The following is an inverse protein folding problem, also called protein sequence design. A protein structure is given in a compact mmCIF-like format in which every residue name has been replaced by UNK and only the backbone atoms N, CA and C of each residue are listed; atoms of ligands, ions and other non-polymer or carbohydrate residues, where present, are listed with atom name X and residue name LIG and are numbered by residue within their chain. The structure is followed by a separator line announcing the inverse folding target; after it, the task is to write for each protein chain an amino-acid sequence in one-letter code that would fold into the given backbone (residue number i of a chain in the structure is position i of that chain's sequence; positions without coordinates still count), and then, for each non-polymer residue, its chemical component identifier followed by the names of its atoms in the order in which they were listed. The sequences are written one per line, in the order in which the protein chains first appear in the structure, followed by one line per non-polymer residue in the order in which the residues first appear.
data_IF_087805601301
#
_entry.id   IF_087805601301
#
_cell.length_a   1.000
_cell.length_b   1.000
_cell.length_c   1.000
_cell.angle_alpha   90.00
_cell.angle_beta   90.00
_cell.angle_gamma   90.00
#
_symmetry.space_group_name_H-M   'P 1'
#
loop_
_entity.id
_entity.type
_entity.pdbx_description
1 polymer ?
#
# COMPACT_ATOMS: atom_id res chain seq x y z
N UNK A 1 1.00 50.45 13.50
CA UNK A 1 0.44 50.44 12.77
C UNK A 1 1.70 49.86 11.77
N UNK A 2 2.05 48.43 12.31
CA UNK A 2 2.64 47.34 11.49
C UNK A 2 2.13 45.80 12.35
N UNK A 3 1.02 45.19 11.06
CA UNK A 3 0.79 43.94 11.74
C UNK A 3 1.45 42.64 11.99
N UNK A 4 0.38 41.94 12.74
CA UNK A 4 1.81 40.31 13.28
C UNK A 4 2.22 40.41 11.22
N UNK A 5 3.33 39.68 10.55
CA UNK A 5 3.83 39.12 10.34
C UNK A 5 3.08 37.51 9.97
N UNK A 6 1.77 37.03 9.26
CA UNK A 6 1.48 36.23 9.13
C UNK A 6 2.47 34.94 8.55
N UNK A 7 3.67 34.57 9.33
CA UNK A 7 4.63 33.80 8.73
C UNK A 7 3.60 32.44 8.28
N UNK A 8 3.79 32.57 6.94
CA UNK A 8 3.79 31.11 6.23
C UNK A 8 4.88 30.24 6.75
N UNK A 9 4.59 29.25 7.40
CA UNK A 9 5.44 27.80 7.61
C UNK A 9 5.37 27.53 6.39
N UNK A 10 6.54 27.82 5.87
CA UNK A 10 6.63 27.30 4.49
C UNK A 10 6.93 25.65 4.54
N UNK A 11 5.80 24.48 4.34
CA UNK A 11 6.24 23.38 4.37
C UNK A 11 7.61 23.25 3.46
N UNK A 12 9.03 23.13 4.43
CA UNK A 12 9.82 22.83 3.84
C UNK A 12 9.91 21.47 3.49
N UNK A 13 9.98 20.61 2.18
CA UNK A 13 10.17 19.04 1.44
C UNK A 13 10.94 18.37 1.88
N UNK A 14 11.98 19.56 2.35
CA UNK A 14 13.21 18.74 2.66
C UNK A 14 13.96 18.92 4.16
N UNK A 15 12.92 19.24 5.49
CA UNK A 15 13.12 19.30 6.13
C UNK A 15 13.41 18.26 7.24
N UNK A 16 14.47 17.85 7.95
CA UNK A 16 14.70 16.69 8.91
C UNK A 16 13.83 16.28 9.86
N UNK A 17 13.44 14.95 9.87
CA UNK A 17 12.24 14.29 10.76
C UNK A 17 12.88 14.70 12.15
N UNK A 18 12.19 15.45 12.90
CA UNK A 18 12.09 15.57 14.47
C UNK A 18 12.84 14.78 15.20
N UNK A 19 13.71 14.90 15.99
CA UNK A 19 14.44 14.12 16.63
C UNK A 19 13.40 12.90 17.41
N UNK A 20 12.43 13.06 18.01
CA UNK A 20 11.36 12.24 19.14
C UNK A 20 10.56 11.09 17.75
N UNK A 21 10.80 11.81 16.83
CA UNK A 21 10.31 10.30 15.58
C UNK A 21 11.55 9.53 15.14
N UNK A 22 12.60 9.72 15.02
CA UNK A 22 14.21 9.22 14.92
C UNK A 22 14.22 8.47 16.09
N UNK A 23 14.03 8.77 17.19
CA UNK A 23 14.15 8.08 18.81
C UNK A 23 13.06 7.16 18.48
N UNK A 24 11.49 7.09 18.09
CA UNK A 24 10.88 6.30 18.31
C UNK A 24 10.90 5.03 17.30
N UNK A 25 11.25 5.59 15.77
CA UNK A 25 12.15 5.05 14.77
C UNK A 25 13.01 3.72 15.27
N UNK A 26 14.19 4.51 15.75
CA UNK A 26 14.85 3.70 16.45
C UNK A 26 14.30 2.84 17.68
N UNK A 27 13.80 2.83 18.51
CA UNK A 27 12.92 2.37 19.37
C UNK A 27 12.46 0.71 19.09
N UNK A 28 11.42 1.17 17.98
CA UNK A 28 10.71 -0.17 17.56
C UNK A 28 10.95 -0.95 16.60
N UNK A 29 12.64 -0.64 15.95
CA UNK A 29 13.28 -1.27 15.08
C UNK A 29 14.46 -2.44 15.89
N UNK A 30 14.52 -1.79 17.24
CA UNK A 30 15.34 -2.88 17.86
C UNK A 30 14.42 -3.50 18.97
N UNK A 31 13.26 -3.64 18.80
CA UNK A 31 12.46 -4.32 19.81
C UNK A 31 12.11 -5.49 19.49
N UNK A 32 12.12 -6.27 20.61
CA UNK A 32 11.45 -7.96 19.79
C UNK A 32 9.76 -7.69 19.64
N UNK A 33 9.35 -9.11 19.05
CA UNK A 33 8.22 -9.07 18.74
C UNK A 33 7.04 -9.18 20.36
N UNK A 34 7.66 -9.64 21.30
CA UNK A 34 6.88 -10.01 22.40
C UNK A 34 7.20 -8.55 23.23
N UNK A 35 8.20 -8.11 23.04
CA UNK A 35 7.96 -6.59 23.93
C UNK A 35 7.06 -5.70 23.02
N UNK A 36 7.29 -5.44 21.66
CA UNK A 36 6.29 -5.31 20.92
C UNK A 36 4.85 -4.96 21.22
N UNK A 37 4.47 -6.56 21.40
CA UNK A 37 2.95 -7.27 22.27
C UNK A 37 2.74 -6.71 23.08
N UNK A 38 3.56 -6.62 24.37
CA UNK A 38 2.94 -5.69 25.46
C UNK A 38 3.36 -4.62 25.59
N UNK A 39 3.83 -3.68 24.54
CA UNK A 39 3.77 -2.31 24.53
C UNK A 39 2.53 -1.60 24.71
N UNK A 40 2.01 -0.92 25.54
CA UNK A 40 1.07 -0.25 25.53
C UNK A 40 1.21 1.13 25.15
N UNK A 41 1.75 1.76 24.70
CA UNK A 41 1.62 2.43 23.64
C UNK A 41 1.52 2.74 22.30
N UNK A 42 1.22 1.03 21.65
CA UNK A 42 1.08 0.74 20.65
C UNK A 42 -0.26 1.06 20.48
N UNK A 43 -0.70 1.79 19.37
CA UNK A 43 -2.50 1.11 19.18
C UNK A 43 -3.22 0.05 18.55
N UNK A 44 -3.54 -0.61 19.33
CA UNK A 44 -4.01 -2.27 18.86
C UNK A 44 -5.69 -2.28 19.15
N UNK A 45 -6.18 -2.21 18.40
CA UNK A 45 -7.74 -1.84 18.17
C UNK A 45 -8.36 -3.31 18.58
N UNK A 46 -7.49 -4.42 18.47
CA UNK A 46 -7.89 -6.07 18.53
C UNK A 46 -7.84 -6.59 20.29
N UNK A 47 -7.03 -5.42 21.12
CA UNK A 47 -6.52 -5.37 22.26
C UNK A 47 -7.70 -4.47 22.82
N UNK A 48 -7.99 -3.56 22.05
CA UNK A 48 -8.74 -2.49 22.20
C UNK A 48 -7.69 -1.13 22.91
N UNK A 49 -8.39 0.14 22.98
CA UNK A 49 -7.44 1.12 23.23
C UNK A 49 -7.76 1.34 24.89
N UNK A 50 -5.94 2.11 25.40
CA UNK A 50 -6.25 2.25 26.86
C UNK A 50 -7.26 3.59 26.52
N UNK A 51 -6.99 4.08 27.94
CA UNK A 51 -7.73 5.27 28.76
C UNK A 51 -6.82 6.64 28.06
N UNK A 52 -5.57 6.39 27.84
CA UNK A 52 -4.90 7.80 27.51
C UNK A 52 -5.08 7.87 25.65
N UNK A 53 -4.91 6.52 25.54
CA UNK A 53 -5.02 6.60 23.73
C UNK A 53 -6.86 6.89 23.56
N UNK A 54 -7.85 6.77 24.38
CA UNK A 54 -9.01 7.47 24.08
C UNK A 54 -9.31 8.53 24.06
N UNK A 55 -8.21 9.72 24.72
CA UNK A 55 -8.27 10.61 25.17
C UNK A 55 -7.94 11.51 23.58
N UNK A 56 -7.22 10.51 23.07
CA UNK A 56 -6.05 11.21 21.88
C UNK A 56 -6.68 10.33 20.29
N UNK A 57 -7.50 9.20 20.19
CA UNK A 57 -8.17 9.00 19.06
C UNK A 57 -9.87 8.70 18.99
N UNK A 58 -10.13 9.67 19.15
CA UNK A 58 -12.06 10.20 19.19
C UNK A 58 -12.82 9.49 18.22
N UNK A 59 -14.00 8.85 18.05
CA UNK A 59 -14.61 8.06 16.92
C UNK A 59 -15.45 9.52 16.15
N UNK A 60 -15.56 9.24 14.94
CA UNK A 60 -15.62 10.45 14.17
C UNK A 60 -16.84 10.11 13.18
N UNK A 61 -16.80 8.82 12.67
CA UNK A 61 -18.30 7.92 12.10
C UNK A 61 -17.96 6.65 12.23
N UNK A 62 -18.79 6.34 11.15
CA UNK A 62 -19.06 4.93 10.90
C UNK A 62 -19.03 4.47 9.46
N UNK A 63 -18.24 3.31 9.11
CA UNK A 63 -18.51 2.94 7.88
C UNK A 63 -19.59 2.00 7.89
N UNK A 64 -20.99 1.96 7.55
CA UNK A 64 -21.99 1.04 7.77
C UNK A 64 -21.38 -0.77 7.12
N UNK A 65 -22.13 -1.79 7.45
CA UNK A 65 -21.95 -3.11 7.22
C UNK A 65 -22.20 -3.25 5.79
N UNK A 66 -23.28 -2.74 5.61
CA UNK A 66 -24.53 -2.76 4.05
C UNK A 66 -23.07 -2.39 3.36
N UNK A 67 -22.90 -1.19 3.33
CA UNK A 67 -21.83 -0.27 2.66
C UNK A 67 -20.12 -1.34 2.24
N UNK A 68 -19.91 -1.75 3.29
CA UNK A 68 -18.58 -2.79 3.39
C UNK A 68 -19.23 -3.96 2.33
N UNK A 69 -20.15 -4.74 2.31
CA UNK A 69 -21.01 -5.74 1.89
C UNK A 69 -21.24 -5.34 0.46
N UNK A 70 -21.61 -4.32 -0.08
CA UNK A 70 -21.54 -3.49 -1.13
C UNK A 70 -20.32 -3.41 -2.05
N UNK A 71 -19.21 -2.60 -1.14
CA UNK A 71 -18.20 -2.59 -1.56
C UNK A 71 -16.88 -4.08 -2.11
N UNK A 72 -17.29 -5.27 -1.16
CA UNK A 72 -17.05 -6.28 -1.11
C UNK A 72 -17.32 -7.20 -2.48
N UNK A 73 -18.92 -7.11 -2.51
CA UNK A 73 -19.41 -7.81 -3.81
C UNK A 73 -18.90 -7.12 -4.72
N UNK A 74 -19.08 -5.80 -5.16
CA UNK A 74 -18.57 -5.22 -6.46
C UNK A 74 -17.29 -5.58 -6.50
N UNK A 75 -15.98 -5.40 -5.73
CA UNK A 75 -14.80 -5.95 -6.03
C UNK A 75 -14.71 -7.68 -6.60
N UNK A 76 -15.07 -8.17 -5.41
CA UNK A 76 -15.68 -9.60 -6.04
C UNK A 76 -16.19 -9.85 -7.61
N UNK A 77 -16.90 -9.25 -7.59
CA UNK A 77 -17.70 -9.42 -9.52
C UNK A 77 -18.45 -10.72 -9.06
N UNK A 78 -18.72 -10.94 -7.87
CA UNK A 78 -19.88 -11.67 -7.95
C UNK A 78 -21.05 -11.74 -8.39
N UNK A 79 -21.36 -12.05 -8.98
CA UNK A 79 -23.65 -11.77 -9.64
C UNK A 79 -24.42 -12.31 -8.93
N UNK A 80 -23.82 -14.00 -8.13
CA UNK A 80 -24.67 -14.60 -7.20
C UNK A 80 -24.73 -13.80 -5.60
N UNK A 81 -25.27 -14.05 -5.14
CA UNK A 81 -25.16 -13.68 -3.31
C UNK A 81 -24.24 -14.65 -2.86
N UNK A 82 -23.29 -14.12 -2.77
CA UNK A 82 -22.07 -14.06 -1.97
C UNK A 82 -22.56 -14.02 -0.30
N UNK A 83 -22.81 -15.32 0.08
CA UNK A 83 -23.53 -15.50 1.34
C UNK A 83 -22.30 -15.51 2.71
N UNK A 84 -21.27 -14.79 2.12
CA UNK A 84 -20.65 -14.21 3.82
C UNK A 84 -21.56 -13.54 4.64
N UNK A 85 -21.11 -13.97 6.11
CA UNK A 85 -22.01 -13.18 7.13
C UNK A 85 -21.62 -11.63 6.73
N UNK A 86 -22.90 -10.61 7.36
CA UNK A 86 -22.50 -9.22 6.78
C UNK A 86 -21.52 -9.16 7.75
N UNK A 87 -20.33 -8.41 7.38
CA UNK A 87 -19.53 -7.98 7.69
C UNK A 87 -19.37 -6.76 8.64
N UNK A 88 -18.97 -6.86 9.94
CA UNK A 88 -19.09 -5.72 10.92
C UNK A 88 -18.91 -4.49 10.35
N UNK A 89 -19.55 -3.49 10.91
CA UNK A 89 -19.50 -2.18 10.64
C UNK A 89 -18.05 -1.31 11.23
N UNK A 90 -17.21 -0.71 10.52
CA UNK A 90 -16.03 -0.26 11.07
C UNK A 90 -16.09 1.23 11.75
N UNK A 91 -15.59 1.74 12.47
CA UNK A 91 -15.57 2.71 13.52
C UNK A 91 -14.87 3.54 12.86
N UNK A 92 -14.16 4.91 12.59
CA UNK A 92 -13.07 5.24 12.18
C UNK A 92 -13.37 6.39 13.41
N UNK A 93 -11.87 6.57 13.83
CA UNK A 93 -11.32 7.03 14.78
C UNK A 93 -10.43 8.74 13.80
N UNK A 94 -10.61 9.40 14.70
CA UNK A 94 -9.39 10.61 14.24
C UNK A 94 -8.49 11.03 15.60
N UNK A 95 -7.38 11.55 15.11
CA UNK A 95 -6.40 11.62 16.22
C UNK A 95 -6.64 13.05 16.73
N UNK A 96 -6.37 13.40 17.61
CA UNK A 96 -6.70 14.49 18.23
C UNK A 96 -5.25 15.65 17.84
N UNK A 97 -4.20 15.40 17.88
CA UNK A 97 -2.94 16.50 17.36
C UNK A 97 -2.54 15.91 16.06
N UNK A 98 -3.38 15.19 15.43
CA UNK A 98 -3.46 15.58 13.55
C UNK A 98 -4.32 15.38 12.88
N UNK A 99 -5.07 16.34 13.09
CA UNK A 99 -6.56 16.60 12.07
C UNK A 99 -6.44 16.22 10.77
N UNK A 100 -7.32 15.51 10.03
CA UNK A 100 -7.41 14.49 8.85
C UNK A 100 -6.29 13.30 8.96
N UNK A 101 -5.84 12.83 10.22
CA UNK A 101 -5.31 11.91 10.23
C UNK A 101 -6.56 10.43 10.38
N UNK A 102 -7.31 9.94 9.79
CA UNK A 102 -8.20 9.04 9.71
C UNK A 102 -8.07 7.60 9.85
N UNK A 103 -8.48 6.73 11.31
CA UNK A 103 -7.96 5.01 10.84
C UNK A 103 -9.46 4.22 10.59
N UNK A 104 -8.94 3.32 9.94
CA UNK A 104 -10.92 2.55 9.89
C UNK A 104 -10.14 1.28 10.32
N UNK A 105 -10.22 0.71 11.20
CA UNK A 105 -9.78 -0.60 11.94
C UNK A 105 -10.56 -1.54 11.49
N UNK A 106 -9.71 -2.92 10.53
CA UNK A 106 -10.46 -3.57 9.89
C UNK A 106 -11.61 -3.75 9.29
N UNK A 107 -11.35 -2.65 8.10
CA UNK A 107 -12.48 -2.14 7.47
C UNK A 107 -12.71 -3.26 6.10
N UNK A 108 -11.46 -3.63 5.66
CA UNK A 108 -11.65 -5.30 4.56
C UNK A 108 -12.05 -5.98 5.54
N UNK A 109 -13.05 -7.04 4.84
CA UNK A 109 -13.55 -8.63 5.49
C UNK A 109 -12.36 -9.55 4.73
N UNK A 110 -11.95 -10.74 5.78
CA UNK A 110 -10.77 -11.47 5.30
C UNK A 110 -10.71 -11.96 3.95
N UNK A 111 -11.71 -11.96 3.11
CA UNK A 111 -12.30 -12.79 1.85
C UNK A 111 -11.89 -11.88 0.68
N UNK A 112 -12.18 -10.30 1.40
CA UNK A 112 -11.87 -9.27 0.36
C UNK A 112 -10.24 -9.26 0.46
N UNK A 113 -9.67 -9.35 1.29
CA UNK A 113 -8.33 -9.40 1.69
C UNK A 113 -7.13 -9.90 1.17
N UNK A 114 -7.86 -11.36 0.95
CA UNK A 114 -7.26 -12.76 0.35
C UNK A 114 -7.12 -12.59 -1.26
N UNK A 115 -8.29 -11.65 -1.69
CA UNK A 115 -8.83 -11.76 -3.35
C UNK A 115 -7.75 -10.20 -3.69
N UNK A 116 -7.61 -9.49 -2.72
CA UNK A 116 -7.32 -8.35 -3.28
C UNK A 116 -5.55 -8.66 -3.18
N UNK A 117 -5.07 -9.17 -2.16
CA UNK A 117 -3.24 -9.79 -2.57
C UNK A 117 -3.41 -10.61 -3.35
N UNK A 118 -4.16 -11.31 -3.97
CA UNK A 118 -4.51 -12.29 -4.83
C UNK A 118 -3.73 -11.71 -6.52
N UNK A 119 -5.01 -10.82 -6.21
CA UNK A 119 -5.10 -10.35 -7.30
C UNK A 119 -3.49 -8.92 -8.01
N UNK A 120 -3.32 -8.50 -6.70
CA UNK A 120 -2.22 -7.78 -6.83
C UNK A 120 -0.82 -8.49 -7.62
N UNK A 121 -0.69 -9.94 -6.46
CA UNK A 121 0.25 -10.86 -7.07
C UNK A 121 0.09 -11.62 -8.07
N UNK A 122 -1.18 -11.71 -8.86
CA UNK A 122 -0.94 -12.53 -9.79
C UNK A 122 -1.09 -12.16 -10.81
N UNK A 123 -2.40 -11.22 -11.13
CA UNK A 123 -2.58 -10.04 -12.27
C UNK A 123 -1.39 -8.78 -12.09
N UNK A 124 -1.77 -8.13 -11.49
CA UNK A 124 -1.13 -6.66 -11.39
C UNK A 124 0.21 -7.17 -12.09
N UNK A 125 1.06 -7.58 -10.76
CA UNK A 125 2.47 -8.03 -11.29
C UNK A 125 2.87 -8.70 -12.29
N UNK A 126 1.84 -9.62 -12.91
CA UNK A 126 2.01 -10.10 -14.46
C UNK A 126 2.00 -9.30 -15.19
N UNK A 127 1.07 -8.23 -15.40
CA UNK A 127 0.87 -7.16 -16.26
C UNK A 127 2.05 -5.74 -16.77
N UNK A 128 2.28 -6.18 -18.09
CA UNK A 128 3.62 -5.26 -18.03
C UNK A 128 3.84 -3.79 -18.49
N UNK A 129 2.19 -3.00 -18.19
CA UNK A 129 2.07 -1.95 -18.19
C UNK A 129 2.13 -1.23 -16.71
N UNK A 130 2.29 -2.34 -15.77
CA UNK A 130 3.09 -1.81 -14.10
C UNK A 130 4.28 -1.91 -14.10
N UNK A 131 5.09 -1.01 -13.32
CA UNK A 131 6.11 -0.92 -13.29
C UNK A 131 6.33 -1.83 -11.87
N UNK A 132 7.81 -2.14 -11.58
CA UNK A 132 8.07 -3.10 -10.80
C UNK A 132 9.84 -2.42 -10.19
N UNK A 133 10.35 -2.72 -9.03
CA UNK A 133 11.76 -2.73 -9.19
C UNK A 133 13.19 -3.69 -9.70
N UNK A 134 11.97 -4.33 -11.02
CA UNK A 134 12.91 -5.23 -12.14
C UNK A 134 13.01 -4.37 -13.39
N UNK A 135 11.90 -3.65 -13.70
CA UNK A 135 12.52 -2.56 -14.83
C UNK A 135 13.50 -2.27 -15.45
N UNK A 136 14.47 -1.69 -14.35
CA UNK A 136 15.46 -1.22 -14.78
C UNK A 136 16.79 -1.90 -14.94
N UNK A 137 16.93 -3.00 -14.31
CA UNK A 137 18.19 -3.69 -14.41
C UNK A 137 17.94 -4.78 -14.90
N UNK A 138 16.56 -5.64 -15.66
CA UNK A 138 16.21 -7.19 -16.06
C UNK A 138 14.81 -6.61 -17.10
N UNK A 139 15.10 -7.58 -18.14
CA UNK A 139 14.45 -8.21 -19.14
C UNK A 139 13.26 -9.49 -18.18
N UNK A 140 11.78 -8.78 -18.31
CA UNK A 140 10.98 -9.40 -17.60
C UNK A 140 10.50 -10.17 -18.48
N UNK A 141 10.54 -11.73 -17.97
CA UNK A 141 9.89 -13.03 -19.07
C UNK A 141 8.02 -12.60 -18.43
N UNK A 142 7.66 -11.89 -18.98
CA UNK A 142 6.26 -11.90 -18.63
C UNK A 142 5.26 -12.15 -19.31
N UNK A 143 4.64 -13.23 -19.06
CA UNK A 143 3.46 -14.46 -19.16
C UNK A 143 2.62 -13.99 -19.88
N UNK A 144 1.64 -15.08 -20.67
CA UNK A 144 0.77 -14.78 -21.87
C UNK A 144 -0.23 -13.89 -20.96
N UNK A 145 -1.35 -13.37 -21.50
CA UNK A 145 -2.21 -12.78 -21.18
C UNK A 145 -3.11 -13.50 -20.18
N UNK A 146 -3.83 -12.89 -19.13
CA UNK A 146 -4.10 -13.77 -18.34
C UNK A 146 -3.82 -14.72 -17.53
N UNK A 147 -2.16 -15.00 -17.59
CA UNK A 147 -1.46 -16.05 -16.97
C UNK A 147 -0.92 -15.38 -15.94
N UNK A 148 0.20 -15.97 -14.77
CA UNK A 148 0.54 -14.73 -13.67
C UNK A 148 2.30 -15.77 -13.90
N UNK A 149 2.98 -15.15 -12.85
CA UNK A 149 4.41 -15.37 -12.62
C UNK A 149 4.02 -17.17 -12.09
N UNK A 150 3.38 -17.17 -11.08
CA UNK A 150 3.13 -17.97 -10.25
C UNK A 150 2.79 -19.22 -11.06
N UNK A 151 2.49 -19.60 -11.93
CA UNK A 151 2.45 -20.76 -13.20
C UNK A 151 3.80 -20.93 -13.79
N UNK A 152 4.60 -20.32 -13.68
CA UNK A 152 6.04 -20.86 -13.91
C UNK A 152 6.47 -22.01 -13.05
N UNK A 153 7.29 -22.77 -13.29
CA UNK A 153 8.36 -24.17 -12.82
C UNK A 153 9.29 -23.36 -12.03
N UNK A 154 8.90 -23.68 -10.43
CA UNK A 154 10.15 -23.23 -9.80
C UNK A 154 11.84 -23.12 -10.18
N UNK A 155 11.98 -24.08 -10.91
CA UNK A 155 13.22 -24.08 -11.66
C UNK A 155 13.40 -23.81 -12.65
N UNK A 156 12.43 -23.37 -13.67
CA UNK A 156 12.32 -23.05 -14.74
C UNK A 156 13.67 -21.93 -15.37
N UNK A 157 14.17 -22.78 -16.64
CA UNK A 157 15.12 -22.41 -17.32
C UNK A 157 15.23 -20.99 -18.10
N UNK A 158 14.14 -21.24 -18.91
CA UNK A 158 13.70 -20.35 -20.28
C UNK A 158 13.13 -19.26 -19.63
N UNK A 159 12.21 -19.28 -18.93
CA UNK A 159 11.19 -18.11 -18.32
C UNK A 159 12.18 -17.34 -17.21
N UNK A 160 13.23 -16.62 -17.27
CA UNK A 160 14.29 -15.94 -16.71
C UNK A 160 14.44 -14.45 -17.23
N UNK A 161 14.33 -13.81 -16.12
CA UNK A 161 14.35 -12.24 -15.71
C UNK A 161 16.25 -12.67 -15.99
N UNK A 162 16.25 -11.72 -17.60
CA UNK A 162 17.89 -11.70 -18.01
C UNK A 162 18.24 -10.40 -17.28
N UNK A 163 19.37 -10.08 -17.20
CA UNK A 163 20.17 -8.89 -16.95
C UNK A 163 20.35 -8.03 -17.90
N UNK A 164 19.65 -6.67 -18.40
CA UNK A 164 19.60 -6.14 -19.38
C UNK A 164 21.32 -5.47 -19.82
N UNK A 165 21.85 -5.51 -18.88
CA UNK A 165 23.90 -5.41 -19.21
C UNK A 165 24.01 -6.87 -18.96
N UNK A 166 24.68 -7.46 -19.42
CA UNK A 166 25.60 -8.64 -18.90
C UNK A 166 26.70 -8.08 -18.74
N UNK A 167 27.58 -7.07 -18.55
CA UNK A 167 28.69 -6.94 -17.54
C UNK A 167 27.99 -6.34 -16.42
N UNK A 168 27.24 -5.87 -15.99
CA UNK A 168 26.53 -6.02 -14.28
C UNK A 168 26.79 -6.91 -14.17
N UNK A 169 26.82 -6.68 -12.37
CA UNK A 169 26.47 -7.92 -11.25
C UNK A 169 25.62 -8.60 -11.17
N UNK A 170 24.35 -8.42 -11.57
CA UNK A 170 23.32 -8.78 -11.44
C UNK A 170 23.42 -10.43 -12.31
N UNK A 171 22.70 -11.17 -11.51
CA UNK A 171 22.73 -12.51 -12.36
C UNK A 171 20.92 -12.70 -13.06
N UNK A 172 21.01 -13.68 -13.61
CA UNK A 172 19.71 -14.40 -14.04
C UNK A 172 19.07 -14.40 -13.21
N UNK A 173 17.93 -14.21 -12.99
CA UNK A 173 16.52 -15.00 -12.16
C UNK A 173 15.51 -15.88 -12.53
N UNK A 174 15.07 -17.19 -12.18
CA UNK A 174 13.43 -17.70 -12.44
C UNK A 174 12.87 -16.67 -11.51
N UNK A 175 11.68 -16.97 -12.42
CA UNK A 175 10.57 -16.53 -11.37
C UNK A 175 10.81 -16.29 -9.93
N UNK A 176 10.87 -17.50 -9.25
CA UNK A 176 11.11 -17.65 -8.22
C UNK A 176 11.75 -17.04 -7.29
N UNK A 177 12.80 -17.29 -7.58
CA UNK A 177 13.92 -16.53 -7.06
C UNK A 177 13.59 -15.06 -7.27
N UNK A 178 13.18 -14.07 -8.30
CA UNK A 178 12.62 -12.99 -8.54
C UNK A 178 11.63 -12.49 -7.57
N UNK A 179 10.38 -13.26 -7.07
CA UNK A 179 9.61 -12.56 -6.51
C UNK A 179 10.27 -13.27 -5.24
N UNK A 180 10.48 -14.17 -4.59
CA UNK A 180 10.64 -14.30 -3.20
C UNK A 180 11.97 -13.63 -2.39
N UNK A 181 12.51 -13.69 -3.33
CA UNK A 181 14.14 -12.53 -2.89
C UNK A 181 14.54 -11.41 -2.92
N UNK A 182 13.73 -10.80 -4.08
CA UNK A 182 14.22 -9.50 -4.75
C UNK A 182 13.07 -8.75 -5.21
N UNK A 183 11.83 -9.13 -5.06
CA UNK A 183 10.77 -8.64 -5.64
C UNK A 183 10.09 -7.51 -4.01
N UNK A 184 10.11 -6.19 -4.78
CA UNK A 184 10.03 -5.28 -3.46
C UNK A 184 8.97 -4.05 -3.29
N UNK A 185 8.88 -3.54 -4.87
CA UNK A 185 7.71 -2.80 -5.72
C UNK A 185 7.10 -3.35 -6.43
N UNK A 186 5.68 -2.66 -6.74
CA UNK A 186 4.89 -2.68 -7.68
C UNK A 186 4.16 -1.49 -7.76
N UNK A 187 3.92 -0.70 -8.91
CA UNK A 187 3.01 0.23 -8.97
C UNK A 187 1.80 0.14 -9.76
N UNK A 188 0.50 0.71 -9.65
CA UNK A 188 -0.87 0.49 -10.33
C UNK A 188 -1.33 1.61 -10.93
N UNK A 189 -1.52 1.96 -11.76
CA UNK A 189 -2.11 2.75 -12.77
C UNK A 189 -1.15 3.52 -13.30
N UNK A 190 -1.62 4.92 -13.35
CA UNK A 190 -0.52 6.19 -13.90
C UNK A 190 0.84 5.67 -12.70
N UNK A 191 1.88 6.10 -13.65
CA UNK A 191 3.49 6.14 -13.34
C UNK A 191 4.05 7.71 -12.65
N UNK A 192 4.57 7.48 -11.54
CA UNK A 192 5.12 8.90 -11.25
C UNK A 192 7.03 8.72 -12.03
N UNK A 193 7.02 10.18 -12.69
CA UNK A 193 8.26 9.96 -13.40
C UNK A 193 9.47 10.53 -12.47
N UNK A 194 10.26 10.27 -12.45
CA UNK A 194 11.58 9.84 -10.83
C UNK A 194 12.16 11.53 -11.75
N UNK A 195 12.23 11.70 -13.02
CA UNK A 195 12.57 12.77 -13.30
C UNK A 195 12.31 13.82 -13.66
N UNK A 196 10.95 13.81 -14.06
CA UNK A 196 10.03 15.19 -13.79
C UNK A 196 9.48 15.57 -12.51
N UNK A 197 9.70 14.30 -11.91
CA UNK A 197 8.60 14.86 -10.26
C UNK A 197 7.34 14.67 -10.46
N UNK A 198 7.19 13.94 -11.34
CA UNK A 198 5.32 14.47 -11.93
C UNK A 198 4.65 13.01 -12.09
N UNK A 199 3.75 13.27 -11.79
CA UNK A 199 2.34 12.24 -13.02
C UNK A 199 2.09 12.55 -14.68
N UNK A 200 2.00 11.94 -15.23
CA UNK A 200 1.61 12.50 -16.53
C UNK A 200 0.19 12.87 -16.37
N UNK A 201 0.17 13.73 -17.80
CA UNK A 201 -1.05 14.36 -17.82
C UNK A 201 -2.20 13.06 -18.62
N UNK A 202 -1.49 12.13 -19.32
CA UNK A 202 -2.16 11.16 -19.53
C UNK A 202 -1.18 9.76 -19.19
N UNK A 203 -1.80 8.77 -18.55
CA UNK A 203 -1.46 7.59 -18.27
C UNK A 203 -1.83 6.31 -19.18
N UNK A 204 -0.64 5.47 -20.46
CA UNK A 204 -1.32 4.51 -20.88
C UNK A 204 -1.60 3.59 -19.46
N UNK A 205 -1.02 3.87 -18.46
CA UNK A 205 -1.38 2.14 -17.99
C UNK A 205 -2.81 2.43 -16.98
N UNK A 206 -3.90 1.97 -17.12
CA UNK A 206 -5.17 1.83 -16.44
C UNK A 206 -4.75 1.87 -15.00
N UNK A 207 -5.47 2.47 -14.16
CA UNK A 207 -5.41 1.72 -12.54
C UNK A 207 -6.83 0.82 -12.77
N UNK A 208 -6.45 -0.37 -11.87
CA UNK A 208 -6.97 -1.67 -12.02
C UNK A 208 -8.46 -1.17 -11.42
N UNK A 209 -9.36 -1.53 -12.31
CA UNK A 209 -11.08 -0.92 -11.81
C UNK A 209 -11.94 -1.60 -11.13
N UNK A 210 -11.27 -3.10 -10.42
CA UNK A 210 -11.90 -3.71 -9.56
C UNK A 210 -11.32 -3.01 -8.17
N UNK A 211 -10.36 -2.54 -7.96
CA UNK A 211 -9.39 -1.65 -6.70
C UNK A 211 -10.17 -0.25 -6.71
N UNK A 212 -10.36 0.30 -8.32
CA UNK A 212 -11.12 1.58 -7.98
C UNK A 212 -12.20 1.29 -7.49
N UNK A 213 -13.06 0.20 -8.06
CA UNK A 213 -14.54 0.49 -7.67
C UNK A 213 -14.98 -0.18 -6.00
N UNK A 214 -13.64 -0.98 -5.34
CA UNK A 214 -13.81 -1.22 -3.71
C UNK A 214 -13.28 0.08 -3.12
N UNK A 215 -12.52 0.98 -3.39
CA UNK A 215 -12.50 2.06 -3.13
C UNK A 215 -12.50 2.97 -3.22
N UNK A 216 -14.07 3.36 -4.19
CA UNK A 216 -15.16 4.58 -4.66
C UNK A 216 -15.56 4.06 -3.88
N UNK A 217 -16.34 2.59 -3.68
CA UNK A 217 -17.59 2.49 -3.17
C UNK A 217 -17.14 2.75 -1.64
N UNK A 218 -15.87 1.77 -1.07
CA UNK A 218 -15.99 2.28 0.56
C UNK A 218 -15.56 3.46 1.11
N UNK A 219 -14.83 4.86 0.52
CA UNK A 219 -14.85 5.77 0.27
C UNK A 219 -15.76 7.21 -0.19
N UNK A 220 -16.91 6.44 -0.57
CA UNK A 220 -17.95 7.17 -1.26
C UNK A 220 -17.79 8.45 -2.62
N UNK A 221 -17.26 7.66 -3.04
CA UNK A 221 -16.55 8.71 -4.44
C UNK A 221 -15.93 10.29 -3.78
N UNK A 222 -15.11 10.18 -2.71
CA UNK A 222 -14.63 11.00 -1.61
C UNK A 222 -13.52 11.48 -2.41
N UNK A 223 -12.55 10.29 -3.58
CA UNK A 223 -11.65 10.76 -4.30
C UNK A 223 -11.58 9.54 -5.35
N UNK A 224 -11.37 9.50 -6.63
CA UNK A 224 -11.18 8.52 -7.67
C UNK A 224 -9.38 8.15 -7.47
N UNK A 225 -9.15 6.37 -7.69
CA UNK A 225 -7.09 6.53 -7.33
C UNK A 225 -7.14 6.22 -8.81
N UNK A 226 -5.92 6.58 -8.81
CA UNK A 226 -5.60 7.19 -10.60
C UNK A 226 -4.10 6.08 -10.51
N UNK A 227 -2.97 6.13 -9.66
CA UNK A 227 -1.89 5.71 -9.14
C UNK A 227 -2.05 4.66 -7.70
N UNK A 228 -1.21 3.90 -7.69
CA UNK A 228 -0.99 3.03 -5.93
C UNK A 228 0.85 2.44 -6.62
N UNK A 229 0.82 2.71 -5.35
CA UNK A 229 2.63 1.61 -5.13
C UNK A 229 2.21 0.86 -3.89
N UNK A 230 2.57 -0.86 -4.49
CA UNK A 230 2.62 -1.99 -3.60
C UNK A 230 3.68 -2.46 -3.12
N UNK A 231 4.19 -2.24 -1.43
CA UNK A 231 4.89 -2.74 -1.29
C UNK A 231 5.34 -3.83 -0.66
N UNK A 232 6.87 -4.63 -0.97
CA UNK A 232 6.84 -5.72 -0.36
C UNK A 232 7.68 -5.62 0.73
N UNK A 233 7.46 -6.16 2.17
CA UNK A 233 8.32 -6.34 3.28
C UNK A 233 8.67 -7.95 3.45
N UNK A 234 9.94 -7.96 3.46
CA UNK A 234 10.03 -9.00 4.75
C UNK A 234 10.61 -8.87 6.11
N UNK A 235 10.92 -9.87 6.86
CA UNK A 235 10.50 -9.68 8.21
C UNK A 235 11.68 -8.87 8.66
N UNK A 236 13.17 -8.36 7.45
CA UNK A 236 13.79 -7.65 8.31
C UNK A 236 14.09 -6.07 7.11
N UNK A 237 13.23 -5.94 6.32
CA UNK A 237 12.76 -4.70 5.83
C UNK A 237 12.11 -3.65 6.44
N UNK A 238 12.26 -2.68 6.60
CA UNK A 238 12.11 -1.29 7.44
C UNK A 238 11.89 -0.02 6.12
N UNK A 239 10.96 0.98 6.41
CA UNK A 239 10.09 2.16 5.89
C UNK A 239 11.15 3.09 6.19
N UNK A 240 12.39 4.08 5.87
CA UNK A 240 12.85 5.10 6.09
C UNK A 240 11.76 6.00 6.81
N UNK A 241 11.90 7.11 7.43
CA UNK A 241 11.31 7.96 7.53
C UNK A 241 11.09 8.56 6.75
N UNK A 242 10.14 9.40 5.84
CA UNK A 242 10.07 9.83 4.85
C UNK A 242 8.48 10.64 5.10
N UNK A 243 8.30 11.88 4.33
CA UNK A 243 6.79 12.69 3.78
C UNK A 243 7.08 12.45 2.35
N UNK A 244 5.38 12.31 1.56
CA UNK A 244 5.12 11.93 0.49
C UNK A 244 4.37 13.67 0.12
N UNK A 245 5.29 14.20 -1.34
CA UNK A 245 5.42 15.16 -1.60
C UNK A 245 5.38 15.18 -3.11
N UNK A 246 4.63 14.36 -3.98
CA UNK A 246 4.63 14.00 -4.93
C UNK A 246 3.34 14.06 -5.60
N UNK A 247 2.32 14.07 -5.00
CA UNK A 247 0.80 14.89 -5.22
C UNK A 247 0.84 16.08 -4.93
N UNK A 248 0.27 17.10 -6.31
CA UNK A 248 -0.22 18.15 -6.00
C UNK A 248 -1.67 18.20 -6.17
#
# INVERSE_FOLDING_TARGET
MDGPSHGHHGHDTHAMPPQAICDAYKKYQRMSDAAVTDDLEIVDFTRGLTPEQQEKLTPVGIVPSELIAKAQKDFMNTGAEYNSGHPAACTIYEHSGFPGLRLFPALLPPETQSIFVSRLLHRELSNPLHKTNFHDDYDIPYPPLDSSFFTYPHQAKNQVFAPKDPNSKHKPLNAAQALQKKFRWLTLGSQYDWNTRAYPSSSPTPFPSDVSRLVTTLFQNAFTPESGVVLMYSTKDFMPVHRDVSEE
#
